data_IF_137284614652
#
_entry.id   IF_137284614652
#
_cell.length_a   1.000
_cell.length_b   1.000
_cell.length_c   1.000
_cell.angle_alpha   90.00
_cell.angle_beta   90.00
_cell.angle_gamma   90.00
#
_symmetry.space_group_name_H-M   'P 1'
#
loop_
_entity.id
_entity.type
_entity.pdbx_description
1 polymer ?
#
# COMPACT_ATOMS: atom_id res chain seq x y z
N UNK A 1 38.34 7.31 -19.52
CA UNK A 1 38.32 7.06 -20.54
C UNK A 1 38.57 5.82 -21.20
N UNK A 2 37.27 5.19 -21.66
CA UNK A 2 37.05 4.34 -22.27
C UNK A 2 38.10 3.94 -23.48
N UNK A 3 38.83 2.34 -23.52
CA UNK A 3 39.60 1.89 -24.45
C UNK A 3 39.53 0.38 -25.20
N UNK A 4 39.49 0.34 -26.21
CA UNK A 4 38.53 -0.62 -27.46
C UNK A 4 40.25 -1.70 -27.74
N UNK A 5 40.59 -2.62 -27.43
CA UNK A 5 42.03 -2.76 -27.83
C UNK A 5 41.33 -4.51 -28.24
N UNK A 6 42.09 -4.94 -29.42
CA UNK A 6 42.02 -6.09 -30.19
C UNK A 6 42.96 -7.58 -29.65
N UNK A 7 42.27 -8.57 -28.82
CA UNK A 7 43.20 -9.64 -28.23
C UNK A 7 42.41 -11.19 -28.88
N UNK A 8 43.57 -11.21 -30.02
CA UNK A 8 43.13 -12.61 -31.03
C UNK A 8 42.15 -12.52 -31.37
N UNK A 9 40.82 -13.18 -31.50
CA UNK A 9 39.68 -13.81 -32.33
C UNK A 9 38.66 -12.30 -31.46
N UNK A 10 38.82 -11.55 -30.45
CA UNK A 10 38.11 -11.37 -29.70
C UNK A 10 38.72 -9.71 -30.11
N UNK A 11 37.38 -8.77 -29.14
CA UNK A 11 37.81 -7.17 -28.90
C UNK A 11 37.17 -6.99 -27.15
N UNK A 12 38.71 -6.36 -26.65
CA UNK A 12 38.25 -6.41 -25.47
C UNK A 12 38.39 -4.86 -25.01
N UNK A 13 37.22 -4.30 -24.32
CA UNK A 13 36.94 -3.02 -24.21
C UNK A 13 36.95 -3.12 -22.73
N UNK A 14 37.74 -1.75 -22.38
CA UNK A 14 37.55 -1.04 -20.44
C UNK A 14 37.59 0.26 -20.70
N UNK A 15 36.53 0.47 -19.30
CA UNK A 15 36.33 1.70 -19.33
C UNK A 15 37.01 2.16 -17.59
N UNK A 16 37.80 3.32 -17.69
CA UNK A 16 38.68 3.37 -16.81
C UNK A 16 37.69 5.52 -16.32
N UNK A 17 37.35 5.13 -15.23
CA UNK A 17 37.29 6.62 -14.58
C UNK A 17 37.57 7.04 -13.05
N UNK A 18 38.25 8.41 -12.87
CA UNK A 18 38.51 8.77 -12.20
C UNK A 18 37.59 8.49 -10.75
N UNK A 19 37.90 7.61 -9.64
CA UNK A 19 37.24 7.73 -8.93
C UNK A 19 35.89 6.05 -8.91
N UNK A 20 36.19 5.70 -9.73
CA UNK A 20 35.50 4.44 -10.30
C UNK A 20 36.76 3.26 -10.11
N UNK A 21 36.40 1.89 -10.22
CA UNK A 21 36.83 0.98 -10.82
C UNK A 21 36.97 0.36 -12.07
N UNK A 22 38.06 0.06 -12.57
CA UNK A 22 37.83 -0.28 -13.87
C UNK A 22 37.21 -1.74 -14.81
N UNK A 23 36.14 -1.46 -15.39
CA UNK A 23 35.29 -2.20 -16.16
C UNK A 23 35.92 -2.55 -17.15
N UNK A 24 35.96 -4.07 -17.65
CA UNK A 24 36.83 -4.88 -18.61
C UNK A 24 35.81 -5.97 -19.13
N UNK A 25 35.24 -6.11 -20.14
CA UNK A 25 34.65 -6.77 -21.31
C UNK A 25 34.91 -7.20 -22.48
N UNK A 26 34.42 -8.53 -22.97
CA UNK A 26 35.49 -9.02 -24.38
C UNK A 26 34.26 -9.14 -25.07
N UNK A 27 34.38 -8.73 -26.58
CA UNK A 27 32.96 -8.71 -27.82
C UNK A 27 33.78 -9.29 -28.60
N UNK A 28 32.73 -9.70 -29.40
CA UNK A 28 32.93 -10.58 -31.01
C UNK A 28 33.36 -9.43 -31.66
N UNK A 29 32.42 -8.26 -31.70
CA UNK A 29 32.88 -7.76 -32.94
C UNK A 29 33.33 -5.96 -32.35
N UNK A 30 34.05 -4.85 -32.99
CA UNK A 30 34.57 -3.87 -32.35
C UNK A 30 33.10 -3.32 -32.25
N UNK A 31 32.27 -3.35 -33.26
CA UNK A 31 31.24 -2.05 -32.76
C UNK A 31 30.59 -2.30 -31.40
N UNK A 32 30.23 -3.58 -31.14
CA UNK A 32 29.94 -4.18 -30.32
C UNK A 32 30.59 -3.68 -28.74
N UNK A 33 31.87 -3.55 -28.87
CA UNK A 33 32.84 -3.30 -27.72
C UNK A 33 32.99 -1.79 -27.57
N UNK A 34 33.00 -0.78 -28.50
CA UNK A 34 32.82 0.89 -28.83
C UNK A 34 31.17 1.29 -28.25
N UNK A 35 30.13 0.24 -28.23
CA UNK A 35 28.96 0.57 -27.97
C UNK A 35 29.00 0.66 -26.55
N UNK A 36 29.83 -0.12 -26.60
CA UNK A 36 29.50 -0.97 -24.73
C UNK A 36 30.21 0.00 -24.20
N UNK A 37 31.39 0.68 -24.19
CA UNK A 37 32.45 1.90 -23.80
C UNK A 37 31.17 2.60 -23.68
N UNK A 38 30.42 3.76 -24.65
CA UNK A 38 30.41 4.90 -24.98
C UNK A 38 28.94 4.74 -23.51
N UNK A 39 27.95 3.26 -24.01
CA UNK A 39 27.00 3.10 -22.70
C UNK A 39 27.58 3.22 -21.70
N UNK A 40 28.56 2.96 -20.93
CA UNK A 40 29.03 2.68 -19.67
C UNK A 40 29.99 3.73 -19.34
N UNK A 41 30.38 4.54 -20.14
CA UNK A 41 30.60 6.09 -19.50
C UNK A 41 29.93 7.03 -19.34
N UNK A 42 28.64 7.01 -20.14
CA UNK A 42 27.20 7.86 -20.22
C UNK A 42 26.71 7.24 -18.69
N UNK A 43 26.54 6.25 -18.55
CA UNK A 43 25.81 5.44 -17.16
C UNK A 43 26.85 6.44 -15.62
N UNK A 44 28.21 5.86 -16.04
CA UNK A 44 29.10 6.12 -15.17
C UNK A 44 29.04 7.92 -14.63
N UNK A 45 28.96 8.87 -16.07
CA UNK A 45 29.17 9.77 -15.61
C UNK A 45 28.01 10.51 -15.48
N UNK A 46 26.96 9.89 -15.25
CA UNK A 46 25.40 10.09 -14.37
C UNK A 46 25.43 9.95 -13.34
N UNK A 47 26.07 9.19 -12.44
CA UNK A 47 25.71 8.22 -11.61
C UNK A 47 26.73 8.86 -10.44
N UNK A 48 25.97 9.42 -9.72
CA UNK A 48 26.59 9.74 -8.43
C UNK A 48 27.53 9.11 -7.31
N UNK A 49 27.17 7.69 -7.55
CA UNK A 49 27.83 6.89 -6.60
C UNK A 49 28.51 5.72 -7.51
N UNK A 50 29.82 5.62 -6.68
CA UNK A 50 30.27 4.21 -6.87
C UNK A 50 29.19 3.20 -7.33
N UNK A 51 29.89 2.41 -8.13
CA UNK A 51 29.34 1.12 -8.39
C UNK A 51 29.84 -0.01 -7.51
N UNK A 52 29.29 -0.73 -7.09
CA UNK A 52 29.42 -1.84 -5.75
C UNK A 52 29.23 -2.91 -6.36
N UNK A 53 30.82 -3.69 -6.43
CA UNK A 53 30.20 -4.81 -7.34
C UNK A 53 29.25 -6.17 -6.83
N UNK A 54 28.19 -6.32 -7.31
CA UNK A 54 27.35 -7.55 -6.97
C UNK A 54 27.71 -8.73 -7.31
N UNK A 55 28.88 -9.01 -8.15
CA UNK A 55 28.98 -10.24 -8.72
C UNK A 55 28.94 -11.43 -8.07
N UNK A 56 29.25 -11.71 -6.68
CA UNK A 56 28.66 -12.50 -5.72
C UNK A 56 27.40 -12.77 -4.81
N UNK A 57 26.90 -11.12 -5.26
CA UNK A 57 25.78 -11.11 -4.05
C UNK A 57 24.54 -11.55 -4.55
N UNK A 58 23.68 -12.23 -3.53
CA UNK A 58 22.56 -13.00 -3.74
C UNK A 58 21.29 -12.36 -3.39
N UNK A 59 20.12 -12.53 -4.50
CA UNK A 59 19.33 -12.24 -4.09
C UNK A 59 18.84 -11.98 -2.71
N UNK A 60 18.73 -13.00 -1.87
CA UNK A 60 18.91 -13.41 -0.35
C UNK A 60 19.38 -12.42 0.58
N UNK A 61 20.64 -11.92 0.25
CA UNK A 61 21.87 -10.84 1.04
C UNK A 61 20.99 -9.60 0.67
N UNK A 62 20.67 -9.17 -0.46
CA UNK A 62 20.00 -8.05 -1.27
C UNK A 62 18.48 -7.73 -0.26
N UNK A 63 17.74 -8.76 -0.12
CA UNK A 63 16.22 -8.85 0.64
C UNK A 63 16.62 -8.72 2.03
N UNK A 64 17.91 -9.01 2.36
CA UNK A 64 17.88 -8.93 4.04
C UNK A 64 18.63 -7.64 4.40
N UNK A 65 19.61 -7.43 3.26
CA UNK A 65 19.84 -6.12 3.80
C UNK A 65 19.03 -4.92 3.75
N UNK A 66 18.03 -5.00 2.32
CA UNK A 66 16.58 -4.18 2.57
C UNK A 66 15.82 -4.22 3.65
N UNK A 67 15.73 -5.21 4.15
CA UNK A 67 14.59 -5.52 5.69
C UNK A 67 15.45 -5.14 6.59
N UNK A 68 17.07 -4.48 6.93
CA UNK A 68 17.22 -4.04 7.93
C UNK A 68 17.42 -2.83 7.44
N UNK A 69 17.96 -2.42 6.52
CA UNK A 69 18.33 -0.78 6.04
C UNK A 69 16.98 -0.19 5.90
N UNK A 70 15.77 -0.57 4.77
CA UNK A 70 14.65 0.22 4.84
C UNK A 70 13.47 0.09 5.50
N UNK A 71 13.01 -1.12 5.50
CA UNK A 71 11.86 -1.71 5.95
C UNK A 71 11.71 -1.63 7.49
N UNK A 72 12.75 -1.46 7.95
CA UNK A 72 13.05 -1.28 9.56
C UNK A 72 11.87 -0.23 10.10
N UNK A 73 12.48 0.69 9.08
CA UNK A 73 12.08 2.40 9.38
C UNK A 73 11.13 2.85 8.65
N UNK A 74 10.07 1.85 8.05
CA UNK A 74 8.66 2.30 7.41
C UNK A 74 7.51 1.93 7.66
N UNK A 75 6.76 2.86 8.19
CA UNK A 75 4.94 2.52 8.94
C UNK A 75 4.95 1.13 8.29
N UNK A 76 4.06 0.00 9.38
CA UNK A 76 4.17 -0.92 8.98
C UNK A 76 4.73 -2.11 8.42
N UNK A 77 6.16 -2.02 8.90
CA UNK A 77 7.38 -2.78 8.53
C UNK A 77 7.28 -4.06 8.72
N UNK A 78 6.38 -4.41 9.72
CA UNK A 78 6.48 -6.05 10.18
C UNK A 78 6.07 -6.71 8.44
N UNK A 79 5.06 -6.52 8.04
CA UNK A 79 4.31 -7.09 7.11
C UNK A 79 5.29 -7.64 5.98
N UNK A 80 5.81 -5.97 5.58
CA UNK A 80 6.59 -5.98 4.23
C UNK A 80 8.14 -6.99 4.54
N UNK A 81 8.76 -6.58 6.27
CA UNK A 81 9.69 -7.49 6.62
C UNK A 81 9.78 -9.59 6.76
N UNK A 82 8.22 -9.34 6.80
CA UNK A 82 7.58 -10.97 6.59
C UNK A 82 7.86 -11.23 5.37
N UNK A 83 7.47 -10.36 4.40
CA UNK A 83 7.34 -10.70 2.76
C UNK A 83 8.80 -10.82 2.59
N UNK A 84 9.40 -10.30 3.01
CA UNK A 84 11.07 -10.06 2.58
C UNK A 84 11.82 -11.30 2.70
N UNK A 85 11.71 -11.86 4.52
CA UNK A 85 12.33 -13.08 4.97
C UNK A 85 11.04 -14.18 4.20
N UNK A 86 10.00 -14.21 3.83
CA UNK A 86 9.55 -15.52 2.68
C UNK A 86 10.17 -15.50 1.84
N UNK A 87 10.61 -14.64 1.13
CA UNK A 87 11.19 -14.93 -0.48
C UNK A 87 12.99 -14.79 -0.23
N UNK A 88 13.24 -14.52 0.99
CA UNK A 88 14.59 -14.74 1.92
C UNK A 88 14.80 -15.99 1.34
N UNK A 89 14.04 -17.11 1.71
CA UNK A 89 14.05 -18.83 1.83
C UNK A 89 13.11 -19.23 0.78
N UNK A 90 12.91 -18.53 -0.80
CA UNK A 90 12.40 -19.18 -1.51
C UNK A 90 14.23 -19.81 -2.40
N UNK A 91 13.46 -20.29 -3.80
CA UNK A 91 14.80 -21.13 -4.16
C UNK A 91 14.94 -19.85 -5.36
N UNK A 92 14.59 -18.45 -5.46
CA UNK A 92 14.95 -17.62 -6.76
C UNK A 92 16.03 -16.68 -5.79
N UNK A 93 15.90 -17.29 -4.31
CA UNK A 93 17.10 -16.08 -3.53
C UNK A 93 18.51 -16.85 -3.77
N UNK A 94 18.53 -17.77 -3.93
CA UNK A 94 19.97 -18.47 -4.06
C UNK A 94 20.39 -17.75 -5.40
N UNK A 95 19.74 -17.09 -6.39
CA UNK A 95 20.20 -16.70 -7.71
C UNK A 95 21.39 -15.43 -7.61
N UNK A 96 22.67 -15.58 -7.63
CA UNK A 96 23.43 -14.35 -7.65
C UNK A 96 22.80 -12.90 -8.38
N UNK A 97 22.96 -12.21 -8.16
CA UNK A 97 21.68 -10.69 -8.78
C UNK A 97 22.45 -10.60 -10.35
N UNK A 98 23.33 -10.83 -10.85
CA UNK A 98 24.39 -10.87 -12.04
C UNK A 98 23.34 -11.35 -13.08
N UNK A 99 22.88 -12.38 -12.46
CA UNK A 99 22.17 -14.14 -13.12
C UNK A 99 20.62 -13.82 -13.16
N UNK A 100 20.04 -12.70 -12.62
CA UNK A 100 18.86 -12.56 -12.39
C UNK A 100 18.02 -11.68 -13.77
N UNK A 101 17.24 -12.04 -14.08
CA UNK A 101 16.69 -11.98 -15.43
C UNK A 101 15.14 -11.47 -14.98
N UNK A 102 14.71 -11.07 -16.33
CA UNK A 102 13.25 -11.01 -16.11
C UNK A 102 12.02 -12.24 -15.78
N UNK A 103 12.73 -13.05 -16.50
CA UNK A 103 11.96 -14.69 -17.07
C UNK A 103 12.08 -15.20 -15.41
N UNK A 104 13.16 -15.02 -14.70
CA UNK A 104 12.85 -15.92 -13.00
C UNK A 104 11.70 -14.94 -12.41
N UNK A 105 11.87 -14.00 -12.64
CA UNK A 105 10.17 -13.35 -12.26
C UNK A 105 9.22 -13.63 -12.29
N UNK A 106 9.43 -13.89 -13.93
CA UNK A 106 7.98 -14.48 -14.50
C UNK A 106 7.42 -15.92 -13.74
N UNK A 107 8.66 -16.39 -14.07
CA UNK A 107 8.41 -17.76 -13.37
C UNK A 107 7.50 -17.69 -11.93
N UNK A 108 8.07 -16.75 -10.80
CA UNK A 108 7.74 -16.63 -9.76
C UNK A 108 6.73 -15.95 -9.63
N UNK A 109 6.12 -15.16 -10.84
CA UNK A 109 4.60 -14.95 -10.81
C UNK A 109 3.66 -15.81 -10.82
N UNK A 110 4.08 -16.57 -12.03
CA UNK A 110 3.23 -17.42 -12.68
C UNK A 110 3.34 -18.86 -11.58
N UNK A 111 3.99 -18.88 -10.82
CA UNK A 111 4.11 -19.99 -9.19
C UNK A 111 2.98 -19.51 -8.45
N UNK A 112 3.12 -18.41 -7.79
CA UNK A 112 2.55 -17.94 -6.82
C UNK A 112 1.06 -17.76 -7.69
N UNK A 113 0.45 -17.31 -8.52
CA UNK A 113 -0.66 -17.15 -9.17
C UNK A 113 -1.50 -18.18 -8.98
N UNK A 114 -0.61 -19.31 -8.98
CA UNK A 114 -1.37 -20.75 -8.24
C UNK A 114 -1.68 -20.42 -6.56
N UNK A 115 -0.92 -20.25 -6.16
CA UNK A 115 -0.92 -19.60 -4.33
C UNK A 115 -2.49 -19.23 -3.76
N UNK A 116 -2.06 -17.97 -4.85
CA UNK A 116 -2.73 -16.52 -3.96
C UNK A 116 -3.15 -15.68 -4.98
N UNK A 117 -4.20 -14.71 -4.82
CA UNK A 117 -4.72 -13.92 -5.64
C UNK A 117 -3.94 -12.86 -5.82
N UNK A 118 -4.31 -12.73 -7.45
CA UNK A 118 -3.43 -11.74 -8.51
C UNK A 118 -3.10 -10.48 -7.19
N UNK A 119 -3.81 -10.00 -7.08
CA UNK A 119 -3.41 -8.32 -6.12
C UNK A 119 -2.41 -8.72 -5.21
N UNK A 120 -2.21 -9.96 -4.70
CA UNK A 120 -0.97 -10.45 -3.63
C UNK A 120 0.05 -10.54 -4.45
N UNK A 121 -0.08 -11.44 -5.59
CA UNK A 121 1.28 -11.36 -6.60
C UNK A 121 1.57 -10.14 -7.24
N UNK A 122 1.17 -9.15 -7.46
CA UNK A 122 1.06 -8.20 -7.98
C UNK A 122 2.02 -6.91 -6.92
N UNK A 123 1.47 -6.81 -5.57
CA UNK A 123 2.12 -5.94 -4.32
C UNK A 123 3.43 -6.81 -4.15
N UNK A 124 3.49 -8.23 -4.07
CA UNK A 124 4.96 -8.84 -3.78
C UNK A 124 5.68 -8.46 -5.03
N UNK A 125 5.38 -7.85 -6.27
CA UNK A 125 6.29 -7.86 -7.65
C UNK A 125 6.63 -6.67 -7.39
N UNK A 126 6.01 -5.54 -6.78
CA UNK A 126 5.85 -4.26 -6.62
C UNK A 126 7.00 -4.22 -5.39
N UNK A 127 6.90 -4.92 -4.26
CA UNK A 127 8.30 -4.68 -3.49
C UNK A 127 9.21 -4.99 -4.46
N UNK A 128 9.33 -6.18 -4.82
CA UNK A 128 11.02 -6.52 -5.66
C UNK A 128 11.41 -5.22 -6.65
N UNK A 129 10.13 -4.77 -7.14
CA UNK A 129 10.88 -3.37 -7.98
C UNK A 129 11.31 -2.07 -7.38
N UNK A 130 10.83 -1.90 -5.79
CA UNK A 130 11.15 -1.10 -5.13
C UNK A 130 12.80 -1.48 -4.60
N UNK A 131 12.36 -2.51 -3.83
CA UNK A 131 14.10 -3.35 -3.53
C UNK A 131 15.31 -3.21 -4.41
N UNK A 132 14.53 -3.47 -5.56
CA UNK A 132 15.79 -3.33 -7.21
C UNK A 132 16.05 -1.67 -7.64
N UNK A 133 15.58 -1.20 -7.22
CA UNK A 133 15.62 0.62 -7.47
C UNK A 133 16.19 0.83 -6.55
N UNK A 134 16.40 0.47 -5.21
CA UNK A 134 16.89 0.85 -4.00
C UNK A 134 18.35 0.54 -4.13
N UNK A 135 18.59 -0.39 -4.56
CA UNK A 135 19.85 -1.15 -4.82
C UNK A 135 20.38 -0.49 -5.86
N UNK A 136 20.28 -0.17 -6.90
CA UNK A 136 20.36 0.48 -8.18
C UNK A 136 21.12 2.19 -7.80
N UNK A 137 19.76 2.90 -7.39
CA UNK A 137 19.69 4.21 -7.08
C UNK A 137 20.38 4.84 -6.01
N UNK A 138 20.47 3.94 -4.81
CA UNK A 138 20.40 4.42 -3.41
C UNK A 138 21.90 3.99 -3.08
N UNK A 139 22.06 2.60 -3.52
CA UNK A 139 23.29 1.89 -2.91
C UNK A 139 24.43 1.91 -3.68
N UNK A 140 23.96 2.05 -5.04
CA UNK A 140 25.09 2.57 -6.06
C UNK A 140 25.21 0.64 -6.93
N UNK A 141 24.52 -0.58 -6.73
CA UNK A 141 24.71 -1.72 -7.07
C UNK A 141 24.75 -1.79 -8.21
N UNK A 142 25.67 -2.45 -9.31
CA UNK A 142 26.34 -2.56 -10.06
C UNK A 142 25.52 -3.02 -11.49
N UNK A 143 24.07 -3.11 -11.12
CA UNK A 143 23.31 -4.10 -12.40
C UNK A 143 23.26 -3.17 -13.62
N UNK A 144 22.71 -3.97 -14.53
CA UNK A 144 22.37 -3.26 -15.64
C UNK A 144 21.27 -2.59 -15.86
N UNK A 145 19.97 -3.07 -14.88
CA UNK A 145 18.54 -2.84 -15.11
C UNK A 145 18.07 -3.53 -14.13
N UNK A 146 16.91 -3.18 -13.47
CA UNK A 146 15.99 -3.91 -12.41
C UNK A 146 15.30 -4.79 -13.57
N UNK A 147 15.49 -5.79 -12.72
CA UNK A 147 14.88 -7.02 -13.66
C UNK A 147 13.30 -7.19 -13.72
N UNK A 148 12.58 -6.84 -12.65
CA UNK A 148 11.21 -6.13 -12.51
C UNK A 148 10.44 -5.51 -13.18
N UNK A 149 11.55 -4.16 -13.87
CA UNK A 149 10.89 -2.99 -14.56
C UNK A 149 9.87 -3.06 -15.08
N UNK A 150 10.08 -4.18 -16.26
CA UNK A 150 9.39 -4.18 -17.44
C UNK A 150 8.37 -5.39 -17.43
N UNK A 151 8.47 -6.32 -16.01
CA UNK A 151 7.41 -7.50 -15.91
C UNK A 151 6.07 -7.01 -16.04
N UNK A 152 5.44 -7.93 -16.77
CA UNK A 152 3.89 -7.67 -17.00
C UNK A 152 3.59 -7.99 -15.52
N UNK A 153 2.81 -7.10 -14.75
CA UNK A 153 2.06 -7.50 -13.42
C UNK A 153 1.02 -7.85 -14.18
N UNK A 154 0.42 -8.91 -12.95
CA UNK A 154 -1.03 -9.22 -12.98
C UNK A 154 -1.93 -8.01 -12.13
N UNK A 155 -3.09 -7.92 -12.43
CA UNK A 155 -4.53 -7.12 -12.35
C UNK A 155 -4.43 -7.03 -10.87
N UNK A 156 -3.78 -5.70 -10.66
CA UNK A 156 -4.28 -5.26 -8.81
C UNK A 156 -5.57 -5.71 -8.51
N UNK A 157 -5.65 -5.29 -6.76
CA UNK A 157 -7.15 -6.22 -6.20
C UNK A 157 -8.22 -4.85 -7.25
N UNK A 158 -9.26 -5.87 -7.56
CA UNK A 158 -10.19 -5.00 -7.96
C UNK A 158 -10.67 -3.73 -6.50
N UNK A 159 -11.19 -2.83 -6.60
CA UNK A 159 -11.95 -2.03 -5.97
C UNK A 159 -12.88 -2.77 -5.61
N UNK A 160 -13.47 -3.16 -3.96
CA UNK A 160 -14.77 -3.27 -3.43
C UNK A 160 -15.78 -2.32 -3.46
N UNK A 161 -17.51 -2.47 -4.11
CA UNK A 161 -18.10 -1.51 -4.24
C UNK A 161 -19.28 -2.00 -3.27
N UNK A 162 -19.26 -2.69 -2.29
CA UNK A 162 -20.12 -3.28 -1.07
C UNK A 162 -20.44 -2.46 -0.27
N UNK A 163 -22.33 -1.87 -0.64
CA UNK A 163 -22.75 -1.29 0.85
C UNK A 163 -23.29 -1.96 1.37
N UNK A 164 -23.99 -1.27 2.37
CA UNK A 164 -25.01 -2.18 3.37
C UNK A 164 -26.46 -2.45 2.54
N UNK A 165 -26.97 -3.56 2.57
CA UNK A 165 -28.01 -3.80 1.70
C UNK A 165 -29.40 -3.02 2.95
N UNK A 166 -30.83 -2.81 2.65
CA UNK A 166 -31.51 -2.84 3.27
C UNK A 166 -31.64 -3.62 4.39
N UNK A 167 -31.85 -3.24 5.78
CA UNK A 167 -31.93 -4.29 6.60
C UNK A 167 -31.00 -4.63 7.52
N UNK A 168 -29.78 -4.70 6.50
CA UNK A 168 -28.46 -5.20 7.07
C UNK A 168 -27.65 -4.31 8.14
N UNK A 169 -27.86 -2.92 8.38
CA UNK A 169 -27.34 -2.31 9.52
C UNK A 169 -28.32 -2.98 10.46
N UNK A 170 -29.36 -3.33 10.72
CA UNK A 170 -30.43 -3.22 11.99
C UNK A 170 -30.16 -4.85 11.69
N UNK A 171 -29.65 -5.52 11.41
CA UNK A 171 -29.46 -7.19 11.86
C UNK A 171 -28.27 -7.78 12.02
N UNK A 172 -27.11 -6.34 11.27
CA UNK A 172 -25.58 -6.31 11.97
C UNK A 172 -25.54 -6.08 13.73
N UNK A 173 -26.15 -4.87 14.03
CA UNK A 173 -26.60 -4.10 15.37
C UNK A 173 -27.43 -5.17 16.61
N UNK A 174 -28.27 -5.76 16.46
CA UNK A 174 -28.83 -6.73 17.19
C UNK A 174 -28.20 -7.48 17.08
N UNK A 175 -27.45 -8.31 15.97
CA UNK A 175 -26.67 -9.20 16.38
C UNK A 175 -25.10 -8.98 16.93
N UNK A 176 -24.58 -8.04 16.94
CA UNK A 176 -23.64 -7.08 17.40
C UNK A 176 -24.21 -7.24 18.98
N UNK A 177 -25.21 -6.37 19.88
CA UNK A 177 -25.64 -5.84 20.89
C UNK A 177 -25.95 -7.65 21.24
N UNK A 178 -26.06 -8.71 20.88
CA UNK A 178 -26.45 -9.41 21.84
C UNK A 178 -24.65 -10.43 22.50
N UNK A 179 -23.87 -9.89 22.01
CA UNK A 179 -22.20 -10.46 22.28
C UNK A 179 -22.30 -9.82 23.68
N UNK A 180 -20.74 -10.72 24.15
CA UNK A 180 -20.81 -10.38 25.75
C UNK A 180 -19.77 -8.61 25.86
N UNK A 181 -19.18 -8.20 24.55
CA UNK A 181 -18.43 -7.06 23.81
C UNK A 181 -19.45 -6.03 23.63
N UNK A 182 -19.78 -5.84 25.01
CA UNK A 182 -19.87 -4.26 25.02
C UNK A 182 -20.07 -3.05 24.14
N UNK A 183 -18.45 -2.97 23.49
CA UNK A 183 -17.86 -1.76 22.48
C UNK A 183 -18.75 -2.03 21.32
N UNK A 184 -18.72 -3.48 20.52
CA UNK A 184 -18.88 -3.59 19.01
C UNK A 184 -19.72 -3.31 18.38
N UNK A 185 -21.57 -3.01 19.43
CA UNK A 185 -22.38 -2.42 19.09
C UNK A 185 -22.22 -0.78 18.61
N UNK A 186 -21.60 -0.67 19.46
CA UNK A 186 -20.95 1.43 19.47
C UNK A 186 -19.70 1.61 18.30
N UNK A 187 -18.99 0.44 18.24
CA UNK A 187 -17.98 0.44 16.73
C UNK A 187 -18.43 0.52 15.80
N UNK A 188 -18.77 -0.33 15.24
CA UNK A 188 -19.99 -0.36 13.89
C UNK A 188 -20.73 0.36 14.35
N UNK A 189 -21.65 1.38 14.52
CA UNK A 189 -22.28 2.59 14.21
C UNK A 189 -21.23 3.62 13.95
N UNK A 190 -20.57 4.13 14.93
CA UNK A 190 -19.38 4.94 14.78
C UNK A 190 -18.44 4.72 13.58
N UNK A 191 -18.38 3.54 13.29
CA UNK A 191 -17.47 3.74 12.12
C UNK A 191 -18.75 3.95 10.51
N UNK A 192 -20.08 3.49 10.81
CA UNK A 192 -20.76 4.32 9.69
C UNK A 192 -20.95 5.43 9.21
N UNK A 193 -21.34 6.02 10.68
CA UNK A 193 -21.48 7.42 11.01
C UNK A 193 -20.38 8.86 10.46
N UNK A 194 -18.70 7.71 10.75
CA UNK A 194 -17.76 8.74 11.12
C UNK A 194 -16.45 8.29 9.91
N UNK A 195 -17.26 6.88 9.07
CA UNK A 195 -16.02 6.49 7.71
C UNK A 195 -14.43 6.42 8.47
N UNK A 196 -14.11 6.59 9.91
CA UNK A 196 -12.90 6.16 10.11
C UNK A 196 -12.34 4.59 9.86
N UNK A 197 -10.87 4.81 9.64
CA UNK A 197 -10.34 3.89 9.40
C UNK A 197 -10.17 2.73 10.60
N UNK A 198 -10.15 1.66 10.53
CA UNK A 198 -10.60 0.23 11.58
C UNK A 198 -9.14 0.78 12.92
N UNK A 199 -8.15 1.67 12.63
CA UNK A 199 -6.92 1.67 13.06
C UNK A 199 -7.01 2.68 13.91
N UNK A 200 -7.91 3.78 13.31
CA UNK A 200 -7.95 5.68 13.92
C UNK A 200 -9.19 5.20 14.85
N UNK A 201 -10.19 4.36 14.70
CA UNK A 201 -11.07 3.77 16.12
C UNK A 201 -10.84 3.43 17.31
N UNK A 202 -10.10 2.56 17.17
CA UNK A 202 -8.60 1.82 17.77
C UNK A 202 -7.96 2.60 18.98
N UNK A 203 -7.49 3.90 17.94
CA UNK A 203 -6.71 4.40 18.54
C UNK A 203 -7.25 6.14 19.11
N UNK A 204 -8.28 6.08 18.82
CA UNK A 204 -9.31 6.98 19.51
C UNK A 204 -9.69 7.31 20.98
N UNK A 205 -8.97 8.34 22.02
CA UNK A 205 -8.85 8.95 23.23
C UNK A 205 -9.95 9.79 23.19
N UNK A 206 -10.39 9.62 24.79
CA UNK A 206 -11.51 10.33 24.88
C UNK A 206 -10.56 12.27 25.17
N UNK A 207 -9.64 12.58 25.10
CA UNK A 207 -9.19 13.55 25.32
C UNK A 207 -8.97 14.16 23.52
N UNK A 208 -9.70 13.35 22.66
CA UNK A 208 -9.18 13.52 21.56
C UNK A 208 -11.05 14.02 20.93
N UNK A 209 -11.63 14.02 21.81
CA UNK A 209 -13.15 13.74 21.50
C UNK A 209 -13.70 15.06 22.42
N UNK A 210 -13.97 16.23 21.13
CA UNK A 210 -14.81 17.49 21.57
C UNK A 210 -16.33 17.15 21.62
N UNK A 211 -17.18 16.95 22.04
CA UNK A 211 -18.66 16.48 22.08
C UNK A 211 -19.36 17.49 22.55
N UNK A 212 -18.96 18.95 23.15
CA UNK A 212 -19.51 20.49 22.78
C UNK A 212 -19.44 20.92 21.35
N UNK A 213 -18.24 20.77 20.43
CA UNK A 213 -18.26 21.28 19.04
C UNK A 213 -18.25 19.99 17.99
N UNK A 214 -18.46 19.21 18.85
CA UNK A 214 -19.00 17.57 17.71
C UNK A 214 -17.91 17.54 16.87
N UNK A 215 -16.75 17.25 17.29
CA UNK A 215 -15.20 17.30 16.58
C UNK A 215 -14.86 15.57 17.25
N UNK A 216 -14.08 14.28 16.62
CA UNK A 216 -12.91 14.25 16.88
C UNK A 216 -11.65 13.96 16.37
N UNK A 217 -10.60 14.58 16.54
CA UNK A 217 -9.06 14.83 16.18
C UNK A 217 -8.40 13.73 16.30
N UNK A 218 -7.81 13.38 15.30
CA UNK A 218 -7.06 12.02 14.50
C UNK A 218 -5.79 12.58 14.36
N UNK A 219 -4.67 11.76 14.73
CA UNK A 219 -3.35 11.94 15.52
C UNK A 219 -2.92 11.22 14.56
N UNK A 220 -1.61 11.19 13.84
CA UNK A 220 -0.52 10.21 13.61
C UNK A 220 -1.26 9.25 12.69
N UNK A 221 -2.19 9.46 11.32
CA UNK A 221 -2.73 9.02 11.05
C UNK A 221 -1.84 8.06 9.64
N UNK A 222 -2.33 7.38 9.06
CA UNK A 222 -1.44 6.02 8.39
C UNK A 222 -0.69 7.34 6.92
N UNK A 223 -1.60 8.20 6.70
CA UNK A 223 -1.27 9.11 6.00
C UNK A 223 -0.46 10.25 6.31
N UNK A 224 0.00 10.49 7.85
CA UNK A 224 0.99 11.45 8.42
C UNK A 224 0.46 12.91 8.18
N UNK A 225 -1.09 12.76 7.96
CA UNK A 225 -1.90 14.63 8.02
C UNK A 225 -2.84 14.18 9.46
N UNK A 226 -2.69 15.06 10.07
CA UNK A 226 -3.89 15.33 11.55
C UNK A 226 -5.73 15.96 10.65
N UNK A 227 -6.50 15.43 11.33
CA UNK A 227 -7.56 15.70 10.85
C UNK A 227 -8.52 16.02 11.68
N UNK A 228 -9.73 16.35 11.63
CA UNK A 228 -10.91 16.55 12.73
C UNK A 228 -11.64 16.22 12.16
N UNK A 229 -12.74 15.29 12.72
CA UNK A 229 -13.53 14.38 12.07
C UNK A 229 -15.40 14.94 12.24
N UNK A 230 -16.30 15.32 11.90
CA UNK A 230 -17.36 16.22 12.89
C UNK A 230 -17.60 14.34 13.05
N UNK A 231 -18.66 15.02 13.70
CA UNK A 231 -19.64 13.85 14.75
C UNK A 231 -20.95 14.33 14.29
N UNK A 232 -22.34 13.52 14.10
CA UNK A 232 -23.38 13.36 14.32
C UNK A 232 -23.84 13.54 15.45
N UNK A 233 -25.55 13.94 15.59
CA UNK A 233 -25.98 13.40 16.36
C UNK A 233 -25.93 12.11 16.93
N UNK A 234 -26.06 10.84 16.31
CA UNK A 234 -25.66 9.89 16.70
C UNK A 234 -24.34 9.25 16.69
N UNK A 235 -23.29 9.68 16.60
CA UNK A 235 -22.28 9.52 17.39
C UNK A 235 -22.27 9.95 18.47
N UNK A 236 -22.68 11.29 19.29
CA UNK A 236 -22.60 11.61 19.92
C UNK A 236 -23.17 11.15 21.00
N UNK A 237 -24.35 10.25 20.76
CA UNK A 237 -25.42 9.43 21.28
C UNK A 237 -24.54 7.91 21.67
N UNK A 238 -23.92 7.95 20.94
CA UNK A 238 -22.99 6.51 20.96
C UNK A 238 -22.12 6.85 21.68
N UNK A 239 -21.24 7.58 21.66
CA UNK A 239 -20.00 7.84 22.76
C UNK A 239 -20.18 8.31 24.28
N UNK A 240 -21.76 9.14 24.25
CA UNK A 240 -22.50 9.23 25.42
C UNK A 240 -22.81 7.29 26.39
N UNK A 241 -22.99 6.61 25.30
CA UNK A 241 -23.52 5.30 25.97
C UNK A 241 -21.84 4.65 26.02
N UNK A 242 -20.99 4.92 25.63
CA UNK A 242 -19.29 3.62 26.35
C UNK A 242 -18.99 4.54 27.03
N UNK A 243 -18.52 3.05 28.09
CA UNK A 243 -18.35 3.58 29.72
C UNK A 243 -17.00 4.24 29.68
N UNK A 244 -16.63 5.46 30.35
CA UNK A 244 -15.11 6.08 30.42
C UNK A 244 -14.45 5.62 30.90
N UNK A 245 -14.00 4.47 31.08
CA UNK A 245 -13.20 3.86 32.35
C UNK A 245 -11.89 3.37 31.66
N UNK A 246 -11.68 3.87 30.59
CA UNK A 246 -10.24 3.99 29.78
C UNK A 246 -9.81 5.01 29.31
N UNK A 247 -8.48 5.26 29.10
CA UNK A 247 -8.22 6.33 27.80
C UNK A 247 -8.72 6.49 26.49
N UNK A 248 -8.69 4.99 26.28
CA UNK A 248 -8.93 5.25 24.87
C UNK A 248 -10.87 4.94 24.72
N UNK A 249 -11.51 5.23 23.52
CA UNK A 249 -13.11 4.95 23.78
C UNK A 249 -13.24 3.62 23.60
N UNK A 250 -11.98 3.05 22.77
CA UNK A 250 -12.81 1.70 22.51
C UNK A 250 -11.68 0.88 22.95
N UNK A 251 -11.58 0.22 23.84
CA UNK A 251 -10.39 -0.32 24.31
C UNK A 251 -10.34 -1.61 24.39
N UNK A 252 -10.07 -2.40 22.97
CA UNK A 252 -10.30 -3.49 22.52
C UNK A 252 -9.13 -3.49 21.62
N UNK A 253 -8.56 -4.67 21.51
CA UNK A 253 -7.42 -4.69 20.30
C UNK A 253 -8.30 -5.15 18.89
N UNK A 254 -7.48 -5.28 17.86
CA UNK A 254 -7.65 -5.57 16.22
C UNK A 254 -8.06 -7.04 16.43
N UNK A 255 -7.37 -7.68 16.93
CA UNK A 255 -7.72 -8.78 16.73
C UNK A 255 -9.39 -9.21 17.35
N UNK A 256 -9.66 -9.18 18.90
CA UNK A 256 -10.70 -8.88 19.61
C UNK A 256 -12.03 -8.04 18.37
N UNK A 257 -11.84 -7.21 18.08
CA UNK A 257 -12.67 -6.40 16.87
C UNK A 257 -12.88 -7.03 15.74
N UNK A 258 -12.30 -8.13 15.40
CA UNK A 258 -11.91 -8.98 14.44
C UNK A 258 -12.81 -10.00 14.52
N UNK A 259 -12.48 -11.21 15.82
CA UNK A 259 -13.41 -12.00 15.74
C UNK A 259 -14.84 -11.57 16.29
N UNK A 260 -15.22 -10.66 16.75
CA UNK A 260 -16.61 -10.09 17.49
C UNK A 260 -17.40 -9.43 16.27
N UNK A 261 -16.41 -8.84 15.13
CA UNK A 261 -17.28 -8.22 13.93
C UNK A 261 -17.32 -9.83 12.98
N UNK A 262 -16.43 -10.95 13.05
CA UNK A 262 -17.42 -12.05 12.24
C UNK A 262 -18.00 -12.75 13.23
N UNK A 263 -18.34 -12.89 14.68
CA UNK A 263 -19.53 -13.43 15.19
C UNK A 263 -20.49 -12.32 14.90
N UNK A 264 -20.80 -11.19 14.84
CA UNK A 264 -21.88 -10.49 14.10
C UNK A 264 -22.39 -10.54 13.37
N UNK A 265 -21.22 -10.56 11.96
CA UNK A 265 -21.81 -10.77 11.23
C UNK A 265 -22.10 -12.14 10.18
N UNK A 266 -21.83 -13.12 11.04
CA UNK A 266 -22.43 -14.54 11.01
C UNK A 266 -24.12 -14.62 11.46
N UNK A 267 -23.96 -13.86 12.56
CA UNK A 267 -25.75 -13.93 13.27
C UNK A 267 -26.56 -13.61 12.32
N UNK A 268 -25.90 -12.40 12.21
CA UNK A 268 -26.52 -11.47 11.08
C UNK A 268 -27.17 -12.10 9.95
N UNK A 269 -26.65 -13.30 9.32
CA UNK A 269 -26.52 -13.89 8.23
C UNK A 269 -25.94 -13.21 6.27
N UNK A 270 -24.90 -12.39 7.25
CA UNK A 270 -24.31 -11.37 6.28
C UNK A 270 -23.08 -12.56 5.52
N UNK A 271 -23.06 -12.90 4.81
CA UNK A 271 -21.99 -13.53 4.03
C UNK A 271 -20.34 -12.65 3.42
N UNK A 272 -20.80 -11.67 2.62
CA UNK A 272 -20.02 -10.91 1.79
C UNK A 272 -19.96 -8.84 2.50
N UNK A 273 -19.45 -8.86 4.09
CA UNK A 273 -19.61 -7.94 4.40
C UNK A 273 -18.04 -7.52 5.27
N UNK A 274 -17.50 -7.05 4.34
CA UNK A 274 -16.13 -6.71 5.64
C UNK A 274 -16.53 -5.57 6.64
N UNK A 275 -15.71 -5.35 7.46
CA UNK A 275 -15.23 -3.95 8.44
C UNK A 275 -14.99 -3.45 7.54
N UNK A 276 -14.25 -2.98 7.05
CA UNK A 276 -13.94 -1.73 6.04
C UNK A 276 -14.87 -1.34 4.99
N UNK A 277 -16.02 -2.05 4.61
CA UNK A 277 -17.00 -1.56 3.99
C UNK A 277 -17.84 -0.69 4.26
N UNK A 278 -18.03 -0.86 5.60
CA UNK A 278 -18.48 0.06 6.43
C UNK A 278 -18.04 1.36 6.22
N UNK A 279 -16.53 1.72 6.11
CA UNK A 279 -16.28 3.12 5.88
C UNK A 279 -16.71 3.50 4.23
N UNK A 280 -16.87 2.31 3.40
CA UNK A 280 -17.14 2.66 2.05
C UNK A 280 -18.94 3.29 2.19
N UNK A 281 -19.40 2.64 3.17
CA UNK A 281 -21.40 2.75 3.23
C UNK A 281 -20.94 4.14 3.61
N UNK A 282 -20.17 5.07 4.52
CA UNK A 282 -20.26 6.23 5.19
C UNK A 282 -19.95 7.17 3.91
N UNK A 283 -18.78 6.25 3.75
CA UNK A 283 -18.17 7.53 2.42
C UNK A 283 -19.07 7.42 1.43
N UNK A 284 -20.10 6.78 1.30
CA UNK A 284 -21.29 7.11 -0.31
C UNK A 284 -22.52 7.72 0.63
N UNK A 285 -22.39 7.45 1.89
CA UNK A 285 -23.58 8.58 2.51
C UNK A 285 -23.28 10.19 2.32
N UNK A 286 -21.97 10.51 2.56
CA UNK A 286 -22.16 11.83 2.44
C UNK A 286 -22.07 12.27 0.86
N UNK A 287 -21.60 11.96 -0.12
CA UNK A 287 -21.97 11.75 -0.94
C UNK A 287 -23.44 12.05 -1.59
N UNK A 288 -24.81 11.30 -0.54
CA UNK A 288 -25.97 11.28 -0.59
C UNK A 288 -26.21 12.54 -0.12
N UNK A 289 -25.86 12.88 1.17
CA UNK A 289 -25.72 13.96 1.62
C UNK A 289 -25.74 15.53 1.16
N UNK A 290 -25.07 15.47 -0.09
CA UNK A 290 -24.77 16.41 -0.76
C UNK A 290 -23.43 16.88 -0.62
N UNK A 291 -22.35 16.40 0.01
CA UNK A 291 -21.15 16.76 0.29
C UNK A 291 -20.05 16.84 -1.16
N UNK A 292 -19.05 17.97 -1.16
CA UNK A 292 -18.32 17.98 -2.00
C UNK A 292 -17.19 16.95 -1.79
N UNK A 293 -16.12 16.93 -2.87
CA UNK A 293 -15.17 15.71 -2.73
C UNK A 293 -13.90 16.11 -2.07
N UNK A 294 -13.88 17.17 -1.86
CA UNK A 294 -13.03 17.95 -0.77
C UNK A 294 -13.32 17.82 0.48
N UNK A 295 -14.62 18.12 1.24
CA UNK A 295 -15.43 17.55 2.06
C UNK A 295 -15.21 16.40 2.65
N UNK A 296 -15.69 15.53 1.45
CA UNK A 296 -15.44 14.20 1.76
C UNK A 296 -13.94 13.75 1.86
N UNK A 297 -12.82 14.01 1.43
CA UNK A 297 -11.68 14.38 1.31
C UNK A 297 -11.17 14.20 2.55
N UNK A 298 -11.37 15.82 2.98
CA UNK A 298 -11.32 15.93 4.54
C UNK A 298 -11.53 15.04 5.27
N UNK A 299 -12.85 14.97 5.51
CA UNK A 299 -13.79 14.25 6.92
C UNK A 299 -12.92 12.51 6.69
N UNK A 300 -12.71 11.94 5.56
CA UNK A 300 -12.23 10.61 5.62
C UNK A 300 -10.68 10.32 5.13
N UNK A 301 -9.80 11.31 4.82
CA UNK A 301 -8.41 11.34 5.32
C UNK A 301 -8.26 10.51 3.89
N UNK A 302 -9.10 10.83 2.54
CA UNK A 302 -8.51 10.35 1.18
C UNK A 302 -7.22 11.38 0.63
N UNK A 303 -5.85 11.11 0.45
CA UNK A 303 -4.79 12.00 -0.34
C UNK A 303 -5.27 12.14 -1.62
N UNK A 304 -5.47 10.70 -1.81
CA UNK A 304 -5.77 10.83 -3.71
C UNK A 304 -7.18 10.74 -3.68
N UNK A 305 -8.21 11.94 -4.32
CA UNK A 305 -9.11 12.33 -4.36
C UNK A 305 -9.96 11.30 -5.35
N UNK A 306 -8.83 10.89 -6.87
CA UNK A 306 -9.47 9.66 -7.22
C UNK A 306 -10.38 8.64 -6.61
N UNK A 307 -9.45 8.26 -5.89
CA UNK A 307 -10.27 7.32 -5.01
C UNK A 307 -11.62 7.17 -4.87
N UNK A 308 -12.01 9.02 -4.66
CA UNK A 308 -13.70 9.12 -4.31
C UNK A 308 -14.31 9.24 -5.32
N UNK A 309 -14.24 8.89 -6.52
CA UNK A 309 -14.76 9.70 -7.75
C UNK A 309 -15.51 7.90 -8.20
N UNK A 310 -15.27 6.99 -7.28
CA UNK A 310 -16.22 6.08 -7.73
C UNK A 310 -17.41 5.82 -7.01
N UNK A 311 -17.27 6.69 -5.87
CA UNK A 311 -18.79 7.09 -4.77
C UNK A 311 -19.39 8.32 -5.18
N UNK A 312 -18.89 8.98 -6.45
CA UNK A 312 -19.73 10.00 -7.17
C UNK A 312 -20.49 9.38 -8.27
N UNK A 313 -21.86 8.97 -7.78
CA UNK A 313 -23.10 8.10 -8.52
C UNK A 313 -23.38 10.01 -9.24
N UNK A 314 -22.83 10.16 -10.39
CA UNK A 314 -23.55 11.90 -10.60
C UNK A 314 -24.71 11.01 -11.68
N UNK A 315 -25.96 11.30 -10.79
CA UNK A 315 -27.54 10.90 -11.71
C UNK A 315 -27.47 11.98 -12.23
N UNK A 316 -27.33 11.77 -14.02
CA UNK A 316 -27.82 13.40 -14.43
C UNK A 316 -29.26 13.78 -13.94
N UNK A 317 -29.84 13.12 -13.20
CA UNK A 317 -31.29 13.26 -12.73
C UNK A 317 -31.28 15.06 -11.72
N UNK A 318 -29.97 14.15 -10.60
CA UNK A 318 -29.77 15.09 -9.58
C UNK A 318 -28.83 16.20 -10.35
N UNK A 319 -27.81 15.90 -11.28
CA UNK A 319 -27.14 17.34 -11.58
C UNK A 319 -28.32 18.19 -12.37
N UNK A 320 -29.71 17.94 -13.19
CA UNK A 320 -30.15 18.42 -13.91
C UNK A 320 -31.28 19.44 -12.28
N UNK A 321 -31.86 18.66 -11.26
CA UNK A 321 -32.49 19.77 -10.72
C UNK A 321 -31.17 20.14 -9.91
N UNK A 322 -30.16 20.45 -9.30
CA UNK A 322 -29.31 21.11 -9.16
C UNK A 322 -29.26 22.47 -10.15
N UNK A 323 -29.07 22.03 -11.52
CA UNK A 323 -28.66 23.02 -11.99
C UNK A 323 -30.18 24.22 -12.84
N UNK A 324 -31.13 23.75 -12.45
CA UNK A 324 -32.67 24.03 -12.20
C UNK A 324 -32.92 25.19 -11.12
N UNK A 325 -32.23 24.65 -10.06
CA UNK A 325 -32.35 25.56 -9.02
C UNK A 325 -31.50 26.77 -8.44
N UNK A 326 -30.54 26.52 -9.53
CA UNK A 326 -29.72 27.61 -9.86
C UNK A 326 -29.96 28.75 -11.24
N UNK A 327 -31.09 28.26 -11.60
CA UNK A 327 -31.49 29.40 -12.73
C UNK A 327 -32.83 29.94 -12.46
N UNK A 328 -33.47 30.03 -11.23
CA UNK A 328 -34.70 30.92 -10.98
C UNK A 328 -34.50 31.48 -9.69
#
# INVERSE_FOLDING_TARGET
MGCVRRRGKSWNAQVRISGWRSFTKSFKTKSDAVCWVQQTEHQLKNTFLPLVDVGDTTLRELLQTYAREVSSHLKGSEIETYKLNLYSRHSIAENKLVNLTQRHFEHLRDERLKQVKSGTVHADLMMFRRVFKTAIQKWGYGLPKNPVEYLQLPSPHKSRKRRLMPSEKERLLIAASSQRNIYITSIIEFAIETGMRRSELLKLRWCDVDLENGFASLYDTKNGEDRRVPLTKRCIEVLQSVPQTHEQVFPISATCLRLAWNRARNKAGITDLRFHDLRHEAVSLFFEMGMSVPEVALISGHKDVRQLFRYTHLNPSNLFKKYTAFSG
#
